data_IF_579403317787
#
_entry.id   IF_579403317787
#
_cell.length_a   1.000
_cell.length_b   1.000
_cell.length_c   1.000
_cell.angle_alpha   90.00
_cell.angle_beta   90.00
_cell.angle_gamma   90.00
#
_symmetry.space_group_name_H-M   'P 1'
#
loop_
_entity.id
_entity.type
_entity.pdbx_description
1 polymer ?
#
# COMPACT_ATOMS: atom_id res chain seq x y z
N UNK A 1 56.77 -56.38 32.48
CA UNK A 1 57.03 -56.46 30.96
C UNK A 1 56.38 -54.89 30.00
N UNK A 2 57.20 -53.97 29.55
CA UNK A 2 56.77 -53.21 28.87
C UNK A 2 55.39 -52.49 28.57
N UNK A 3 55.36 -51.39 29.07
CA UNK A 3 56.10 -50.22 28.29
C UNK A 3 55.01 -49.50 27.13
N UNK A 4 55.20 -48.26 27.08
CA UNK A 4 54.69 -46.84 26.16
C UNK A 4 52.87 -45.93 26.14
N UNK A 5 52.99 -45.11 25.64
CA UNK A 5 54.06 -43.89 25.88
C UNK A 5 52.73 -42.52 25.71
N UNK A 6 53.83 -41.75 25.94
CA UNK A 6 52.93 -40.44 26.16
C UNK A 6 52.60 -39.45 24.86
N UNK A 7 51.74 -38.82 24.88
CA UNK A 7 50.90 -38.15 23.40
C UNK A 7 51.03 -36.70 24.04
N UNK A 8 51.56 -35.57 24.12
CA UNK A 8 50.88 -34.22 24.40
C UNK A 8 50.35 -33.88 23.08
N UNK A 9 49.44 -33.05 22.94
CA UNK A 9 48.44 -32.22 22.39
C UNK A 9 48.85 -30.80 22.70
N UNK A 10 49.30 -29.83 22.52
CA UNK A 10 49.42 -28.36 22.48
C UNK A 10 48.07 -27.54 21.91
N UNK A 11 47.48 -26.88 22.89
CA UNK A 11 47.26 -25.62 22.39
C UNK A 11 46.31 -24.87 20.94
N UNK A 12 45.54 -23.98 21.26
CA UNK A 12 45.03 -23.14 20.58
C UNK A 12 44.02 -21.86 21.43
N UNK A 13 44.26 -21.18 21.88
CA UNK A 13 43.54 -20.12 22.20
C UNK A 13 43.00 -19.86 21.06
N UNK A 14 41.37 -19.74 20.85
CA UNK A 14 40.94 -18.77 19.58
C UNK A 14 39.76 -17.71 20.54
N UNK A 15 40.71 -16.61 20.66
CA UNK A 15 39.85 -15.05 21.14
C UNK A 15 38.86 -15.28 20.10
N UNK A 16 37.58 -15.11 20.06
CA UNK A 16 36.59 -14.88 19.23
C UNK A 16 36.42 -13.41 19.57
N UNK A 17 36.70 -12.42 18.99
CA UNK A 17 36.82 -10.89 18.72
C UNK A 17 34.98 -11.10 18.48
N UNK A 18 34.42 -10.45 19.08
CA UNK A 18 33.36 -10.02 18.90
C UNK A 18 33.60 -8.38 18.08
N UNK A 19 32.99 -9.04 17.02
CA UNK A 19 32.72 -7.70 16.22
C UNK A 19 31.42 -7.13 16.71
N UNK A 20 31.58 -5.87 16.89
CA UNK A 20 30.64 -5.14 17.00
C UNK A 20 29.95 -4.17 15.35
N UNK A 21 28.90 -5.46 15.05
CA UNK A 21 28.17 -4.37 14.20
C UNK A 21 27.53 -3.43 14.42
N UNK A 22 28.25 -2.28 14.41
CA UNK A 22 27.32 -1.06 13.76
C UNK A 22 26.45 -1.38 12.68
N UNK A 23 25.39 -1.01 12.96
CA UNK A 23 24.05 -1.25 12.76
C UNK A 23 23.99 0.31 12.14
N UNK A 24 24.41 0.42 11.27
CA UNK A 24 24.18 1.47 10.20
C UNK A 24 22.87 1.76 9.62
N UNK A 25 21.92 2.87 10.26
CA UNK A 25 20.69 3.34 9.69
C UNK A 25 20.99 3.46 8.47
N UNK A 26 21.02 2.71 7.37
CA UNK A 26 21.05 2.84 6.08
C UNK A 26 19.88 4.16 5.90
N UNK A 27 20.07 5.48 6.43
CA UNK A 27 19.31 6.55 5.73
C UNK A 27 19.34 6.34 4.27
N UNK A 28 18.32 5.76 3.65
CA UNK A 28 17.19 5.31 2.35
C UNK A 28 17.76 6.91 1.72
N UNK A 29 18.17 7.37 0.86
CA UNK A 29 18.32 8.34 -0.08
C UNK A 29 16.98 8.75 -0.93
N UNK A 30 16.22 9.59 -0.68
CA UNK A 30 14.60 10.10 -1.24
C UNK A 30 15.39 10.28 -2.79
N UNK A 31 14.99 9.13 -3.36
CA UNK A 31 15.07 9.62 -5.22
C UNK A 31 14.01 9.98 -5.92
N UNK A 32 14.01 11.39 -5.45
CA UNK A 32 13.45 12.40 -6.58
C UNK A 32 12.69 13.66 -5.59
N UNK A 33 13.27 14.34 -5.03
CA UNK A 33 13.31 15.89 -4.70
C UNK A 33 11.90 16.05 -4.28
N UNK A 34 11.11 15.87 -2.82
CA UNK A 34 9.80 16.53 -2.76
C UNK A 34 8.98 16.04 -1.98
N UNK A 35 9.67 15.58 -0.47
CA UNK A 35 8.55 15.47 0.38
C UNK A 35 7.68 14.66 0.55
N UNK A 36 8.51 12.95 0.82
CA UNK A 36 7.36 12.03 1.18
C UNK A 36 6.37 11.96 2.21
N UNK A 37 5.23 11.65 1.95
CA UNK A 37 4.02 11.89 2.87
C UNK A 37 4.21 10.31 4.10
N UNK A 38 3.84 11.00 5.05
CA UNK A 38 4.25 10.22 6.07
C UNK A 38 2.82 9.01 5.90
N UNK A 39 1.71 9.47 5.15
CA UNK A 39 0.36 8.41 4.83
C UNK A 39 0.26 8.80 3.38
N UNK A 40 -0.25 7.90 2.31
CA UNK A 40 -0.78 8.66 0.87
C UNK A 40 -1.90 7.68 0.70
N UNK A 41 -2.71 8.56 0.45
CA UNK A 41 -4.45 7.94 0.56
C UNK A 41 -4.77 8.22 -1.09
N UNK A 42 -5.31 7.47 -1.48
CA UNK A 42 -5.51 6.92 -3.11
C UNK A 42 -7.04 7.17 -2.91
N UNK A 43 -7.91 8.20 -3.56
CA UNK A 43 -9.34 8.62 -3.50
C UNK A 43 -9.92 8.21 -4.81
N UNK A 44 -10.85 6.78 -4.89
CA UNK A 44 -11.09 6.72 -5.84
C UNK A 44 -13.11 7.07 -6.47
N UNK A 45 -12.59 8.09 -7.23
CA UNK A 45 -14.46 8.41 -7.08
C UNK A 45 -15.08 7.59 -7.86
N UNK A 46 -16.73 8.19 -7.73
CA UNK A 46 -18.07 7.08 -8.09
C UNK A 46 -18.00 7.50 -9.37
N UNK A 47 -19.31 6.69 -9.84
CA UNK A 47 -19.84 7.23 -11.45
C UNK A 47 -19.89 8.76 -11.74
N UNK A 48 -19.47 9.37 -13.04
CA UNK A 48 -19.54 10.65 -13.05
C UNK A 48 -18.50 11.81 -12.53
N UNK A 49 -17.93 11.29 -11.44
CA UNK A 49 -17.10 12.08 -10.68
C UNK A 49 -15.65 12.41 -11.24
N UNK A 50 -15.23 11.25 -12.17
CA UNK A 50 -14.16 11.81 -12.82
C UNK A 50 -13.95 11.39 -14.27
N UNK A 51 -13.04 11.76 -15.27
CA UNK A 51 -13.31 11.25 -16.75
C UNK A 51 -11.80 11.05 -17.29
N UNK A 52 -11.55 10.30 -18.58
CA UNK A 52 -10.43 10.24 -18.62
C UNK A 52 -10.35 11.22 -20.50
N UNK A 53 -10.74 12.14 -20.25
CA UNK A 53 -11.14 13.40 -21.03
C UNK A 53 -10.25 14.95 -19.97
N UNK A 54 -9.41 15.67 -21.29
CA UNK A 54 -8.11 15.89 -20.70
C UNK A 54 -8.59 17.30 -19.58
N UNK A 55 -10.05 17.61 -20.10
CA UNK A 55 -10.19 18.88 -20.04
C UNK A 55 -11.02 18.71 -17.99
N UNK A 56 -11.39 17.21 -17.98
CA UNK A 56 -12.24 16.79 -16.58
C UNK A 56 -11.00 16.40 -15.54
N UNK A 57 -10.42 17.21 -14.69
CA UNK A 57 -9.54 16.50 -13.94
C UNK A 57 -10.32 16.14 -12.38
N UNK A 58 -9.92 14.78 -11.86
CA UNK A 58 -10.60 14.51 -10.87
C UNK A 58 -10.46 15.09 -9.78
N UNK A 59 -11.85 15.46 -8.88
CA UNK A 59 -11.84 16.41 -8.08
C UNK A 59 -11.75 15.68 -6.45
N UNK A 60 -12.46 15.88 -5.69
CA UNK A 60 -13.28 15.74 -4.15
C UNK A 60 -14.17 15.15 -4.14
N UNK A 61 -15.55 15.80 -4.84
CA UNK A 61 -16.83 14.97 -5.31
C UNK A 61 -17.56 14.83 -3.86
N UNK A 62 -17.95 13.24 -3.48
CA UNK A 62 -18.37 13.13 -2.86
C UNK A 62 -17.35 12.55 -1.74
N UNK A 63 -16.63 12.60 -1.82
CA UNK A 63 -15.23 12.20 -1.18
C UNK A 63 -14.58 13.52 -0.80
N UNK A 64 -15.18 14.64 -0.73
CA UNK A 64 -14.16 15.73 0.12
C UNK A 64 -14.49 15.85 1.04
N UNK A 65 -15.85 15.33 1.99
CA UNK A 65 -16.01 15.62 3.58
C UNK A 65 -14.87 14.65 4.24
N UNK A 66 -13.84 13.60 3.16
CA UNK A 66 -13.01 12.79 3.91
C UNK A 66 -11.50 13.36 3.91
N UNK A 67 -11.37 13.44 2.46
CA UNK A 67 -10.45 14.01 1.90
C UNK A 67 -10.02 15.12 2.62
N UNK A 68 -10.52 16.34 2.66
CA UNK A 68 -10.92 18.05 3.10
C UNK A 68 -10.73 17.16 4.74
N UNK A 69 -10.60 16.64 5.59
CA UNK A 69 -10.69 16.42 6.83
C UNK A 69 -9.26 15.94 7.28
N UNK A 70 -8.39 15.20 5.97
CA UNK A 70 -7.26 14.38 6.09
C UNK A 70 -6.05 15.79 6.38
N UNK A 71 -5.08 15.78 7.68
CA UNK A 71 -4.36 16.54 7.64
C UNK A 71 -2.96 16.69 6.23
N UNK A 72 -3.06 17.70 5.79
CA UNK A 72 -2.38 17.89 4.35
C UNK A 72 -0.81 18.06 4.40
N UNK A 73 -0.72 18.37 5.78
CA UNK A 73 0.87 18.84 6.16
C UNK A 73 1.43 17.02 6.68
N UNK A 74 0.94 15.94 6.64
CA UNK A 74 1.14 14.64 6.71
C UNK A 74 0.51 13.43 5.56
N UNK A 75 -0.62 13.84 5.19
CA UNK A 75 -1.45 13.19 4.25
C UNK A 75 -1.51 13.38 3.01
N UNK A 76 -1.04 13.05 2.12
CA UNK A 76 -1.24 13.48 0.62
C UNK A 76 -2.42 12.69 0.02
N UNK A 77 -3.19 13.09 -0.46
CA UNK A 77 -4.35 12.64 -0.67
C UNK A 77 -4.32 12.73 -2.63
N UNK A 78 -4.35 11.73 -3.32
CA UNK A 78 -4.59 11.63 -4.43
C UNK A 78 -6.01 10.97 -5.44
N UNK A 79 -6.75 11.74 -6.27
CA UNK A 79 -7.82 10.98 -6.97
C UNK A 79 -7.79 10.42 -8.26
N UNK A 80 -8.41 8.85 -8.32
CA UNK A 80 -7.86 8.31 -9.49
C UNK A 80 -9.10 9.31 -10.66
N UNK A 81 -8.32 8.95 -12.05
CA UNK A 81 -8.58 9.43 -13.14
C UNK A 81 -9.32 8.35 -13.63
N UNK A 82 -10.61 7.79 -14.25
CA UNK A 82 -10.54 6.47 -15.29
C UNK A 82 -12.35 6.99 -15.61
N UNK A 83 -12.59 6.16 -16.46
CA UNK A 83 -14.29 6.58 -17.62
C UNK A 83 -15.30 6.77 -16.55
N UNK A 84 -15.03 6.34 -15.35
CA UNK A 84 -16.28 6.25 -14.31
C UNK A 84 -17.54 6.43 -14.94
N UNK A 85 -17.93 5.46 -16.00
CA UNK A 85 -19.24 5.12 -16.84
C UNK A 85 -19.91 3.66 -15.60
N UNK A 86 -21.23 3.97 -16.12
CA UNK A 86 -22.12 2.71 -15.34
C UNK A 86 -23.18 2.71 -16.43
N UNK A 87 -23.48 2.84 -17.89
CA UNK A 87 -24.45 2.26 -18.55
C UNK A 87 -25.31 0.88 -18.48
N UNK A 88 -27.01 1.32 -18.18
CA UNK A 88 -27.63 0.44 -17.62
C UNK A 88 -27.71 -0.74 -18.56
N UNK A 89 -26.50 -0.95 -19.95
CA UNK A 89 -27.21 -2.26 -20.94
C UNK A 89 -25.73 -3.18 -21.11
N UNK A 90 -24.58 -2.94 -20.39
CA UNK A 90 -23.76 -3.78 -20.78
C UNK A 90 -22.78 -3.65 -19.26
N UNK A 91 -23.02 -4.44 -18.83
CA UNK A 91 -22.11 -5.26 -17.58
C UNK A 91 -20.74 -5.13 -17.59
N UNK A 92 -19.96 -5.52 -19.08
CA UNK A 92 -18.89 -5.40 -19.77
C UNK A 92 -18.41 -3.57 -19.57
N UNK A 93 -19.24 -3.16 -20.39
CA UNK A 93 -19.18 -1.10 -19.41
C UNK A 93 -18.83 -0.64 -18.30
N UNK A 94 -19.63 -1.44 -17.37
CA UNK A 94 -19.67 -1.17 -15.81
C UNK A 94 -17.97 -1.94 -15.57
N UNK A 95 -17.78 -3.17 -16.11
CA UNK A 95 -16.78 -3.81 -15.63
C UNK A 95 -15.43 -3.51 -15.95
N UNK A 96 -15.28 -2.95 -17.68
CA UNK A 96 -14.34 -2.21 -18.13
C UNK A 96 -13.71 -1.35 -17.37
N UNK A 97 -14.46 0.02 -17.24
CA UNK A 97 -14.64 1.01 -15.90
C UNK A 97 -13.56 1.20 -14.70
N UNK A 98 -14.46 -0.28 -14.23
CA UNK A 98 -14.31 -0.31 -12.48
C UNK A 98 -12.80 -1.14 -13.05
N UNK A 99 -12.64 -2.04 -13.93
CA UNK A 99 -11.15 -2.29 -13.83
C UNK A 99 -9.95 -1.55 -14.01
N UNK A 100 -10.21 -0.62 -14.73
CA UNK A 100 -9.53 0.42 -14.85
C UNK A 100 -8.99 1.54 -13.74
N UNK A 101 -10.03 1.52 -12.69
CA UNK A 101 -10.39 2.49 -11.70
C UNK A 101 -8.99 1.32 -10.88
N UNK A 102 -9.15 0.33 -10.83
CA UNK A 102 -8.26 -0.54 -10.33
C UNK A 102 -7.09 -0.55 -10.52
N UNK A 103 -6.85 -0.35 -11.79
CA UNK A 103 -5.32 -0.67 -12.42
C UNK A 103 -4.77 0.59 -12.07
N UNK A 104 -5.74 1.61 -12.18
CA UNK A 104 -5.05 3.31 -12.11
C UNK A 104 -4.46 3.52 -10.51
N UNK A 105 -5.65 3.04 -9.70
CA UNK A 105 -5.39 2.98 -8.48
C UNK A 105 -4.14 2.47 -8.05
N UNK A 106 -4.22 0.67 -8.63
CA UNK A 106 -2.90 0.40 -8.12
C UNK A 106 -1.57 0.86 -8.65
N UNK A 107 -1.51 1.68 -9.92
CA UNK A 107 -0.10 2.00 -10.24
C UNK A 107 0.29 3.14 -9.56
N UNK A 108 -0.77 4.13 -8.52
CA UNK A 108 -0.65 4.85 -8.30
C UNK A 108 0.38 4.56 -6.95
N UNK A 109 -0.27 3.63 -6.20
CA UNK A 109 0.47 3.07 -4.59
C UNK A 109 1.35 2.58 -5.00
N UNK A 110 1.95 1.85 -6.04
CA UNK A 110 3.37 0.86 -6.78
C UNK A 110 4.22 1.83 -7.14
N UNK A 111 3.78 3.34 -7.68
CA UNK A 111 4.71 4.64 -7.97
C UNK A 111 4.86 5.02 -6.76
N UNK A 112 3.90 5.39 -5.60
CA UNK A 112 4.73 5.95 -4.68
C UNK A 112 5.57 4.90 -3.81
N UNK A 113 5.02 3.72 -3.89
CA UNK A 113 5.80 2.75 -2.61
C UNK A 113 7.38 2.71 -3.56
N UNK A 114 7.51 2.94 -4.71
CA UNK A 114 8.33 2.86 -5.37
C UNK A 114 9.15 4.23 -4.79
N UNK A 115 8.90 5.21 -5.15
CA UNK A 115 9.57 6.85 -4.44
C UNK A 115 9.54 7.03 -2.72
N UNK A 116 9.01 6.29 -2.19
CA UNK A 116 8.75 6.44 -0.79
C UNK A 116 8.73 4.92 0.08
N UNK A 117 9.87 4.76 0.16
CA UNK A 117 9.52 3.18 1.00
C UNK A 117 8.98 3.04 2.13
N UNK A 118 8.57 4.16 2.76
CA UNK A 118 8.85 4.53 3.95
C UNK A 118 6.67 5.10 4.27
N UNK A 119 6.25 5.42 3.48
CA UNK A 119 5.19 5.82 3.53
C UNK A 119 4.01 4.54 3.65
N UNK A 120 2.65 5.01 4.32
CA UNK A 120 1.83 4.30 4.66
C UNK A 120 0.71 4.45 3.05
N UNK A 121 0.13 3.19 3.21
CA UNK A 121 -0.75 3.38 2.10
C UNK A 121 -2.46 3.15 2.85
N UNK A 122 -3.66 4.55 2.03
CA UNK A 122 -4.91 4.34 2.27
C UNK A 122 -5.72 4.25 0.97
N UNK A 123 -6.78 3.53 0.58
CA UNK A 123 -7.43 3.37 -0.41
C UNK A 123 -9.21 3.88 0.45
N UNK A 124 -9.60 4.78 -0.36
CA UNK A 124 -10.68 5.14 0.01
C UNK A 124 -11.95 5.07 -1.89
N UNK A 125 -13.19 5.06 -1.70
CA UNK A 125 -13.71 5.45 -2.92
C UNK A 125 -15.07 5.08 -2.46
N UNK A 126 -16.31 5.79 -3.49
CA UNK A 126 -17.16 6.25 -3.52
C UNK A 126 -18.02 5.52 -4.73
N UNK A 127 -19.26 4.86 -4.28
CA UNK A 127 -20.29 4.05 -5.25
C UNK A 127 -19.24 3.48 -6.52
N UNK A 128 -19.06 3.08 -7.63
CA UNK A 128 -18.10 2.15 -8.09
C UNK A 128 -16.81 2.25 -8.07
N UNK A 129 -16.75 3.38 -7.33
CA UNK A 129 -14.90 3.61 -7.19
C UNK A 129 -15.13 2.96 -5.65
N UNK A 130 -15.85 2.45 -5.00
CA UNK A 130 -15.69 1.78 -3.60
C UNK A 130 -15.46 0.23 -3.98
N UNK A 131 -16.66 -0.17 -5.06
CA UNK A 131 -16.45 -1.58 -5.49
C UNK A 131 -14.62 -1.51 -6.14
N UNK A 132 -14.11 -1.04 -7.17
CA UNK A 132 -13.02 -1.36 -7.21
C UNK A 132 -11.95 -0.53 -5.99
N UNK A 133 -12.41 0.11 -5.43
CA UNK A 133 -10.93 0.13 -4.06
C UNK A 133 -11.03 -0.98 -3.25
N UNK A 134 -12.63 -1.91 -2.87
CA UNK A 134 -12.61 -2.82 -2.08
C UNK A 134 -11.79 -4.26 -2.85
N UNK A 135 -12.03 -4.24 -4.42
CA UNK A 135 -11.11 -5.38 -5.29
C UNK A 135 -9.58 -5.26 -5.33
N UNK A 136 -9.25 -4.07 -4.69
CA UNK A 136 -7.65 -3.48 -4.76
C UNK A 136 -7.08 -3.88 -3.59
N UNK A 137 -8.34 -3.50 -2.43
CA UNK A 137 -8.21 -4.12 -1.25
C UNK A 137 -7.75 -5.64 -0.55
N UNK A 138 -8.57 -6.19 -1.03
CA UNK A 138 -8.56 -7.31 -1.24
C UNK A 138 -7.39 -7.94 -1.86
N UNK A 139 -6.51 -7.58 -3.31
CA UNK A 139 -5.66 -7.93 -3.87
C UNK A 139 -4.65 -7.80 -2.95
N UNK A 140 -4.41 -6.62 -1.69
CA UNK A 140 -3.00 -6.43 -1.35
C UNK A 140 -3.61 -7.12 0.14
N UNK A 141 -4.54 -7.54 0.27
CA UNK A 141 -5.25 -8.37 1.78
C UNK A 141 -4.76 -9.48 1.49
N UNK A 142 -4.97 -10.00 0.35
CA UNK A 142 -4.30 -11.42 -0.20
C UNK A 142 -3.02 -11.84 -0.70
N UNK A 143 -2.57 -10.47 -0.46
CA UNK A 143 -1.08 -10.52 -0.87
C UNK A 143 -0.43 -10.97 -2.21
N UNK A 144 -1.42 -10.81 -3.24
CA UNK A 144 -1.19 -10.57 -4.97
C UNK A 144 -1.09 -9.24 -5.53
N UNK A 145 -1.08 -8.15 -4.81
CA UNK A 145 -0.42 -7.07 -5.26
C UNK A 145 0.79 -7.09 -4.67
N UNK A 146 1.72 -6.54 -5.48
CA UNK A 146 3.24 -6.07 -4.55
C UNK A 146 3.12 -4.89 -4.02
N UNK A 147 1.99 -4.29 -3.46
CA UNK A 147 2.12 -2.84 -2.66
C UNK A 147 2.01 -3.71 -1.05
N UNK A 148 3.32 -3.60 -0.62
CA UNK A 148 3.44 -3.83 0.40
C UNK A 148 2.58 -3.37 1.85
N UNK A 149 1.79 -4.84 2.83
CA UNK A 149 0.49 -4.73 3.81
C UNK A 149 1.63 -4.21 4.91
N UNK A 150 2.22 -2.93 4.72
CA UNK A 150 2.67 -2.38 6.28
C UNK A 150 1.47 -2.08 7.24
N UNK A 151 1.56 -2.60 7.95
CA UNK A 151 0.06 -2.59 9.03
C UNK A 151 -1.08 -1.67 8.33
N UNK A 152 -1.66 -2.21 7.92
CA UNK A 152 -3.18 -1.84 7.25
C UNK A 152 -3.95 -2.06 8.53
N UNK A 153 -4.43 -1.15 9.44
CA UNK A 153 -5.54 -0.89 10.12
C UNK A 153 -6.47 -0.48 9.23
N UNK A 154 -7.60 -1.93 9.05
CA UNK A 154 -8.41 -1.39 8.17
C UNK A 154 -9.83 -1.59 9.38
N UNK A 155 -10.34 -0.57 9.60
CA UNK A 155 -11.59 -0.14 10.34
C UNK A 155 -12.38 -0.43 8.65
N UNK A 156 -13.12 -1.31 8.41
CA UNK A 156 -13.91 -1.89 7.33
C UNK A 156 -15.29 -2.67 7.82
N UNK A 157 -16.32 -1.37 8.65
CA UNK A 157 -17.65 -2.29 8.62
C UNK A 157 -18.30 -2.66 7.13
N UNK A 158 -18.45 -3.71 7.06
CA UNK A 158 -19.47 -4.33 5.76
C UNK A 158 -20.10 -5.52 6.53
N UNK A 159 -21.43 -5.03 6.30
CA UNK A 159 -22.63 -5.97 6.83
C UNK A 159 -22.66 -7.71 6.27
N UNK A 160 -21.64 -8.20 5.92
CA UNK A 160 -21.84 -9.28 5.09
C UNK A 160 -20.55 -10.08 5.76
N UNK A 161 -19.91 -10.31 6.94
CA UNK A 161 -19.03 -11.17 7.60
C UNK A 161 -19.85 -11.96 8.97
N UNK A 162 -19.97 -13.12 8.51
CA UNK A 162 -20.01 -14.45 9.49
C UNK A 162 -18.93 -14.88 10.20
N UNK A 163 -18.91 -14.52 11.33
CA UNK A 163 -18.07 -14.98 12.47
C UNK A 163 -16.82 -14.99 12.16
N UNK A 164 -16.19 -13.99 13.00
CA UNK A 164 -15.72 -14.01 13.79
C UNK A 164 -14.94 -11.97 14.02
N UNK A 165 -15.56 -12.01 15.25
CA UNK A 165 -15.61 -10.47 16.01
C UNK A 165 -13.63 -9.68 16.80
N UNK A 166 -13.50 -9.22 16.95
CA UNK A 166 -14.47 -8.22 17.68
C UNK A 166 -14.23 -6.21 16.46
N UNK A 167 -15.19 -6.33 15.92
CA UNK A 167 -16.17 -5.03 16.65
C UNK A 167 -15.55 -3.99 16.50
N UNK A 168 -16.21 -3.02 15.16
CA UNK A 168 -16.35 -1.41 15.09
C UNK A 168 -15.51 -0.85 14.77
#
# INVERSE_FOLDING_TARGET
MRLKKSIAVLSAFAAATVGTVLSGTAAQADPAGGNCPSMYVVAVPGTWETSTQPDKRPGPGMLAAVTNALPASKIRSDYVTYAATAFPWEAEVYGASKKQATDNARGMLEAMQKACANTRFGIIGYSQGADAAGDLAAEIGTGTSTIRPRRWRQSACSPTRAARTPTC
#
